data_IF_586652713502
#
_entry.id   IF_586652713502
#
_cell.length_a   1.000
_cell.length_b   1.000
_cell.length_c   1.000
_cell.angle_alpha   90.00
_cell.angle_beta   90.00
_cell.angle_gamma   90.00
#
_symmetry.space_group_name_H-M   'P 1'
#
loop_
_entity.id
_entity.type
_entity.pdbx_description
1 polymer ?
#
# COMPACT_ATOMS: atom_id res chain seq x y z
N UNK A 1 -16.36 2.45 -16.99
CA UNK A 1 -17.46 1.95 -16.28
C UNK A 1 -17.36 2.21 -14.73
N UNK A 2 -18.10 3.04 -14.19
CA UNK A 2 -18.36 3.25 -12.98
C UNK A 2 -18.50 1.78 -11.92
N UNK A 3 -17.96 1.09 -11.04
CA UNK A 3 -18.60 0.45 -10.02
C UNK A 3 -20.13 0.25 -9.64
N UNK A 4 -20.85 -0.43 -10.10
CA UNK A 4 -22.00 -0.37 -9.31
C UNK A 4 -22.26 -0.62 -7.90
N UNK A 5 -23.68 -0.08 -7.38
CA UNK A 5 -23.80 -0.57 -6.19
C UNK A 5 -23.54 -2.01 -5.78
N UNK A 6 -23.84 -2.94 -6.43
CA UNK A 6 -23.60 -4.26 -6.28
C UNK A 6 -22.42 -4.58 -6.47
N UNK A 7 -21.14 -4.20 -7.02
CA UNK A 7 -19.91 -4.54 -7.21
C UNK A 7 -19.38 -3.88 -5.68
N UNK A 8 -19.50 -2.59 -5.43
CA UNK A 8 -19.40 -1.73 -4.39
C UNK A 8 -19.79 -2.70 -3.13
N UNK A 9 -20.92 -3.37 -3.09
CA UNK A 9 -21.57 -4.16 -1.78
C UNK A 9 -20.63 -5.55 -1.66
N UNK A 10 -20.52 -6.00 -3.06
CA UNK A 10 -19.58 -7.51 -3.26
C UNK A 10 -17.97 -6.86 -2.29
N UNK A 11 -17.39 -5.94 -2.80
CA UNK A 11 -16.24 -5.08 -2.35
C UNK A 11 -16.58 -5.05 -0.66
N UNK A 12 -17.45 -4.37 0.11
CA UNK A 12 -17.42 -3.85 1.04
C UNK A 12 -18.10 -5.23 1.94
N UNK A 13 -18.29 -6.37 1.76
CA UNK A 13 -19.19 -7.50 2.29
C UNK A 13 -18.56 -8.54 2.19
N UNK A 14 -17.88 -8.69 0.71
CA UNK A 14 -16.79 -10.31 0.67
C UNK A 14 -15.44 -9.67 0.88
N UNK A 15 -14.95 -8.67 0.01
CA UNK A 15 -13.61 -8.61 0.06
C UNK A 15 -12.74 -8.45 1.07
N UNK A 16 -13.10 -7.38 2.07
CA UNK A 16 -12.86 -6.75 3.14
C UNK A 16 -13.47 -7.59 4.25
N UNK A 17 -12.65 -7.89 5.08
CA UNK A 17 -12.49 -8.90 6.78
C UNK A 17 -13.05 -7.47 7.54
N UNK A 18 -13.98 -7.88 8.61
CA UNK A 18 -14.25 -6.57 9.16
C UNK A 18 -13.37 -6.71 10.47
N UNK A 19 -13.00 -5.20 10.87
CA UNK A 19 -11.73 -4.79 11.53
C UNK A 19 -11.98 -5.81 12.48
N UNK A 20 -12.71 -6.38 13.30
CA UNK A 20 -12.76 -7.08 15.41
C UNK A 20 -12.65 -8.73 14.72
N UNK A 21 -12.61 -9.16 13.28
CA UNK A 21 -12.18 -10.08 13.30
C UNK A 21 -10.86 -10.85 12.77
N UNK A 22 -10.07 -10.09 12.12
CA UNK A 22 -8.34 -9.83 11.65
C UNK A 22 -8.31 -10.70 12.65
N UNK A 23 -7.77 -10.44 13.93
CA UNK A 23 -6.77 -11.19 14.57
C UNK A 23 -7.39 -13.04 14.83
N UNK A 24 -8.41 -12.25 14.85
CA UNK A 24 -8.93 -14.05 15.41
C UNK A 24 -8.51 -14.86 14.18
N UNK A 25 -9.45 -14.24 13.18
CA UNK A 25 -9.15 -15.26 11.57
C UNK A 25 -7.75 -15.42 11.13
N UNK A 26 -6.53 -14.38 10.97
CA UNK A 26 -5.33 -14.42 11.02
C UNK A 26 -4.64 -15.70 12.15
N UNK A 27 -5.04 -15.29 13.61
CA UNK A 27 -4.32 -16.55 14.13
C UNK A 27 -4.58 -17.96 13.87
N UNK A 28 -6.27 -18.11 13.69
CA UNK A 28 -6.70 -19.50 12.66
C UNK A 28 -5.71 -19.96 12.09
N UNK A 29 -5.99 -19.53 10.78
CA UNK A 29 -5.38 -19.66 9.55
C UNK A 29 -3.76 -19.64 10.05
N UNK A 30 -3.12 -18.96 10.75
CA UNK A 30 -1.70 -19.36 10.80
C UNK A 30 -1.23 -20.85 11.58
N UNK A 31 -2.08 -21.21 12.56
CA UNK A 31 -2.49 -22.10 13.09
C UNK A 31 -2.61 -23.45 12.47
N UNK A 32 -3.13 -23.01 11.27
CA UNK A 32 -3.84 -24.43 10.39
C UNK A 32 -2.78 -24.95 9.47
N UNK A 33 -2.09 -25.75 9.85
CA UNK A 33 -1.17 -25.99 9.34
C UNK A 33 -0.83 -26.70 7.84
N UNK A 34 -1.92 -27.56 7.59
CA UNK A 34 -2.67 -27.87 6.36
C UNK A 34 -2.87 -26.71 5.24
N UNK A 35 -2.73 -25.52 5.76
CA UNK A 35 -3.18 -24.41 4.71
C UNK A 35 -2.41 -23.77 4.84
N UNK A 36 -1.40 -23.77 5.83
CA UNK A 36 0.28 -23.05 5.27
C UNK A 36 0.66 -23.57 4.50
N UNK A 37 0.92 -25.48 4.37
CA UNK A 37 1.85 -26.23 3.81
C UNK A 37 0.95 -25.78 2.26
N UNK A 38 -0.24 -25.84 2.18
CA UNK A 38 -1.30 -25.37 0.80
C UNK A 38 -0.21 -24.42 0.07
N UNK A 39 -0.96 -23.17 0.90
CA UNK A 39 0.16 -22.11 0.48
C UNK A 39 1.37 -21.89 0.08
N UNK A 40 2.40 -22.19 0.72
CA UNK A 40 3.74 -22.14 0.49
C UNK A 40 4.24 -23.02 -0.53
N UNK A 41 3.59 -24.46 -0.70
CA UNK A 41 3.34 -25.48 -1.69
C UNK A 41 3.67 -24.59 -3.10
N UNK A 42 1.80 -24.23 -2.99
CA UNK A 42 1.63 -23.42 -3.73
C UNK A 42 2.57 -22.15 -4.49
N UNK A 43 3.11 -21.34 -3.89
CA UNK A 43 3.82 -20.18 -4.16
C UNK A 43 5.15 -20.71 -4.33
N UNK A 44 5.63 -21.65 -3.75
CA UNK A 44 6.91 -22.18 -4.22
C UNK A 44 7.72 -21.55 -4.17
N UNK A 45 8.71 -21.16 -5.18
CA UNK A 45 9.56 -19.91 -5.16
C UNK A 45 9.37 -18.33 -4.97
N UNK A 46 8.10 -18.30 -5.06
CA UNK A 46 7.58 -17.45 -5.17
C UNK A 46 7.05 -16.68 -3.94
N UNK A 47 7.51 -17.83 -2.56
CA UNK A 47 6.94 -17.54 -1.48
C UNK A 47 8.15 -16.32 -0.72
N UNK A 48 7.50 -15.76 -0.32
CA UNK A 48 7.99 -14.40 0.53
C UNK A 48 8.69 -14.77 2.20
N UNK A 49 10.48 -14.77 1.83
CA UNK A 49 10.84 -15.15 3.45
C UNK A 49 10.35 -14.06 4.59
N UNK A 50 9.84 -13.07 4.48
CA UNK A 50 9.63 -12.14 5.39
C UNK A 50 8.19 -12.50 5.77
N UNK A 51 7.60 -13.34 5.27
CA UNK A 51 5.90 -13.77 5.53
C UNK A 51 6.22 -15.18 6.48
N UNK A 52 7.78 -15.93 6.56
CA UNK A 52 7.58 -17.00 6.88
C UNK A 52 8.08 -17.28 8.66
N UNK A 53 8.23 -16.60 9.25
CA UNK A 53 8.35 -16.46 10.63
C UNK A 53 7.03 -16.24 11.49
N UNK A 54 6.55 -15.64 11.26
CA UNK A 54 4.98 -14.91 11.70
C UNK A 54 4.06 -13.98 10.57
N UNK A 55 2.77 -14.01 11.12
CA UNK A 55 1.67 -13.20 10.10
C UNK A 55 2.42 -11.59 10.04
N UNK A 56 2.19 -11.12 9.50
CA UNK A 56 2.39 -9.41 9.18
C UNK A 56 1.28 -8.58 8.62
N UNK A 57 1.52 -7.73 8.80
CA UNK A 57 0.72 -6.30 8.58
C UNK A 57 1.22 -5.49 7.37
N UNK A 58 0.83 -6.19 6.45
CA UNK A 58 1.16 -5.20 4.69
C UNK A 58 0.46 -4.28 4.57
N UNK A 59 1.22 -3.35 4.13
CA UNK A 59 0.95 -2.17 2.94
C UNK A 59 2.08 -1.79 1.85
N UNK A 60 1.82 -1.69 0.35
CA UNK A 60 2.29 -2.02 -0.82
C UNK A 60 2.55 -0.38 -1.50
N UNK A 61 3.40 0.16 -1.60
CA UNK A 61 3.30 1.70 -1.84
C UNK A 61 4.37 1.75 -3.17
N UNK A 62 4.34 2.68 -3.83
CA UNK A 62 5.35 3.13 -4.58
C UNK A 62 6.84 3.66 -4.40
N UNK A 63 6.66 4.58 -3.29
CA UNK A 63 7.73 4.52 -2.82
C UNK A 63 6.93 5.05 -0.71
N UNK A 64 7.63 4.42 0.24
CA UNK A 64 7.13 4.43 1.19
C UNK A 64 7.85 5.88 1.67
N UNK A 65 6.56 7.10 2.81
CA UNK A 65 6.48 8.01 3.04
C UNK A 65 5.99 8.38 4.13
N UNK A 66 6.41 9.33 5.14
CA UNK A 66 5.52 9.19 6.78
C UNK A 66 4.50 10.51 6.47
N UNK A 67 3.75 10.13 5.55
CA UNK A 67 2.37 10.94 5.63
C UNK A 67 1.35 10.04 6.27
N UNK A 68 0.19 11.04 6.28
CA UNK A 68 -1.07 11.20 6.87
C UNK A 68 -1.51 9.46 7.29
N UNK A 69 -1.71 8.89 5.93
CA UNK A 69 -2.24 7.53 5.78
C UNK A 69 -1.34 6.68 6.10
N UNK A 70 0.30 6.85 6.16
CA UNK A 70 1.01 5.79 7.19
C UNK A 70 1.37 5.93 8.30
N UNK A 71 0.99 7.33 8.70
CA UNK A 71 0.73 6.98 10.35
C UNK A 71 -0.69 6.57 10.65
N UNK A 72 -2.11 6.22 10.16
CA UNK A 72 -2.95 5.74 10.50
C UNK A 72 -2.79 4.47 9.99
N UNK A 73 -1.92 3.75 9.09
CA UNK A 73 -1.23 2.34 9.22
C UNK A 73 -0.81 1.67 10.35
N UNK A 74 -0.03 3.02 10.61
CA UNK A 74 1.09 2.47 11.60
C UNK A 74 0.23 2.44 13.36
N UNK A 75 -0.69 3.16 13.61
CA UNK A 75 -1.63 2.99 14.57
C UNK A 75 -2.67 1.83 14.59
N UNK A 76 -2.60 1.53 13.32
CA UNK A 76 -4.08 0.51 12.97
C UNK A 76 -3.13 -0.78 13.67
N UNK A 77 -1.66 -1.18 13.29
CA UNK A 77 -0.35 -2.20 13.34
C UNK A 77 -0.57 -2.21 14.65
N UNK A 78 -0.30 -1.10 15.61
CA UNK A 78 0.11 -1.14 16.87
C UNK A 78 -1.00 -2.14 17.52
N UNK A 79 -2.64 -1.93 17.06
CA UNK A 79 -3.55 -2.08 17.74
C UNK A 79 -4.08 -3.61 17.67
N UNK A 80 -3.45 -4.21 16.60
CA UNK A 80 -3.43 -5.81 16.08
C UNK A 80 -2.19 -5.91 16.38
N UNK A 81 -1.36 -5.68 17.27
CA UNK A 81 0.02 -6.31 17.66
C UNK A 81 0.93 -6.82 16.80
N UNK A 82 0.40 -6.47 15.74
CA UNK A 82 1.58 -7.40 14.33
C UNK A 82 2.81 -6.33 13.66
N UNK A 83 3.64 -7.08 13.38
CA UNK A 83 5.11 -6.29 12.57
C UNK A 83 4.51 -5.84 11.18
N UNK A 84 5.11 -4.89 10.92
CA UNK A 84 4.46 -3.87 9.37
C UNK A 84 5.57 -4.51 8.47
N UNK A 85 5.29 -5.36 7.31
CA UNK A 85 5.88 -5.20 5.96
C UNK A 85 5.55 -4.26 5.02
N UNK A 86 6.51 -3.44 4.67
CA UNK A 86 6.13 -2.37 3.88
C UNK A 86 7.11 -2.82 2.03
N UNK A 87 6.12 -3.22 1.68
CA UNK A 87 6.24 -3.58 0.07
C UNK A 87 6.52 -2.43 -1.03
N UNK A 88 7.42 -1.88 -0.89
CA UNK A 88 7.80 -1.00 -2.20
C UNK A 88 8.29 -1.14 -3.33
N UNK A 89 7.45 -0.92 -4.45
CA UNK A 89 7.91 -1.13 -6.26
C UNK A 89 7.90 0.29 -6.82
N UNK A 90 8.46 -0.10 -7.68
CA UNK A 90 9.01 1.01 -8.54
C UNK A 90 8.08 0.91 -9.88
N UNK A 91 8.63 1.79 -10.83
CA UNK A 91 7.52 1.94 -11.57
C UNK A 91 7.54 3.92 -12.56
N UNK A 92 7.22 3.94 -13.69
CA UNK A 92 7.12 5.27 -13.92
C UNK A 92 6.45 6.41 -13.51
N UNK A 93 6.70 7.37 -13.12
CA UNK A 93 6.12 8.38 -12.76
C UNK A 93 5.38 9.34 -13.95
N UNK A 94 3.61 9.24 -13.63
CA UNK A 94 2.62 9.40 -14.57
C UNK A 94 2.00 10.76 -13.92
N UNK A 95 1.94 12.21 -14.06
CA UNK A 95 1.45 12.74 -13.15
C UNK A 95 -0.21 12.77 -13.12
N UNK A 96 -0.84 11.79 -13.74
CA UNK A 96 -2.29 11.84 -13.95
C UNK A 96 -2.53 10.75 -12.18
N UNK A 97 -1.38 9.72 -11.63
CA UNK A 97 -1.33 8.94 -11.05
C UNK A 97 -1.28 9.81 -9.59
N UNK A 98 -2.33 9.57 -8.54
CA UNK A 98 -2.46 10.90 -7.16
C UNK A 98 -0.60 11.01 -6.24
N UNK A 99 -1.25 9.45 -6.06
CA UNK A 99 -0.05 8.80 -5.01
C UNK A 99 1.06 9.31 -5.58
N UNK A 100 1.76 9.28 -6.93
CA UNK A 100 2.74 9.66 -7.58
C UNK A 100 3.11 11.10 -7.79
N UNK A 101 1.94 11.97 -7.67
CA UNK A 101 2.12 13.08 -8.10
C UNK A 101 2.29 13.94 -6.32
N UNK A 102 1.93 13.13 -5.24
CA UNK A 102 1.97 13.47 -4.40
C UNK A 102 3.33 13.08 -3.37
N UNK A 103 3.83 12.22 -3.89
CA UNK A 103 5.21 12.03 -4.15
C UNK A 103 6.48 13.35 -4.08
N UNK A 104 5.83 13.68 -5.43
CA UNK A 104 6.62 14.92 -6.60
C UNK A 104 6.24 15.97 -5.83
N UNK A 105 4.64 16.59 -5.62
CA UNK A 105 4.38 17.49 -4.78
C UNK A 105 3.90 17.57 -3.39
N UNK A 106 4.73 17.45 -2.58
CA UNK A 106 3.83 17.71 -1.07
C UNK A 106 2.76 18.37 -0.28
N UNK A 107 1.96 18.32 0.25
CA UNK A 107 1.03 18.87 0.81
C UNK A 107 1.26 18.90 2.02
N UNK A 108 0.79 20.08 2.97
CA UNK A 108 1.90 20.34 4.14
C UNK A 108 0.45 20.34 5.01
N UNK A 109 -0.22 20.13 5.38
CA UNK A 109 -1.88 20.19 6.67
C UNK A 109 -1.64 21.45 7.85
N UNK A 110 -1.75 22.31 7.44
CA UNK A 110 -1.27 23.70 8.36
C UNK A 110 -2.10 23.84 9.28
N UNK A 111 -3.61 23.17 9.45
CA UNK A 111 -4.49 23.84 9.97
C UNK A 111 -5.69 23.03 9.48
N UNK A 112 -6.78 23.00 10.50
CA UNK A 112 -7.62 22.11 10.83
C UNK A 112 -8.70 22.96 11.84
N UNK A 113 -9.59 23.04 10.93
CA UNK A 113 -10.65 23.70 12.30
C UNK A 113 -12.27 24.60 11.54
N UNK A 114 -12.99 25.36 12.43
CA UNK A 114 -14.11 25.37 11.75
C UNK A 114 -14.61 26.05 10.57
N UNK A 115 -13.02 26.85 10.51
CA UNK A 115 -13.27 27.49 8.60
C UNK A 115 -12.66 26.33 8.17
N UNK A 116 -12.59 25.10 8.03
CA UNK A 116 -11.95 24.14 7.16
C UNK A 116 -10.58 23.69 7.49
N UNK A 117 -10.28 23.11 6.08
CA UNK A 117 -8.98 22.74 6.13
C UNK A 117 -7.58 23.39 4.99
N UNK A 118 -6.86 24.10 5.40
CA UNK A 118 -5.89 24.60 4.85
C UNK A 118 -4.64 23.63 4.79
N UNK A 119 -3.71 23.76 3.66
CA UNK A 119 -2.83 23.47 3.05
C UNK A 119 -1.63 24.18 2.39
N UNK A 120 -0.87 24.10 2.83
CA UNK A 120 0.33 24.70 1.74
C UNK A 120 1.29 23.26 0.97
N UNK A 121 1.88 23.66 -0.70
CA UNK A 121 2.38 22.74 -1.07
C UNK A 121 3.74 23.12 -1.45
N UNK A 122 4.44 21.99 -1.33
CA UNK A 122 6.00 22.13 -2.00
C UNK A 122 6.05 21.62 -3.25
N UNK A 123 6.01 21.65 -4.37
CA UNK A 123 6.64 20.75 -5.19
C UNK A 123 8.48 20.61 -4.76
N UNK A 124 8.95 19.21 -4.94
CA UNK A 124 10.14 18.29 -5.11
C UNK A 124 11.03 18.39 -6.37
N UNK A 125 10.08 18.16 -7.65
CA UNK A 125 10.74 17.79 -8.51
C UNK A 125 10.84 18.92 -9.84
N UNK A 126 10.57 18.61 -10.77
CA UNK A 126 10.32 19.19 -12.07
C UNK A 126 9.40 18.40 -12.82
N UNK A 127 8.38 18.35 -12.79
CA UNK A 127 7.21 17.77 -13.07
C UNK A 127 7.32 17.13 -14.85
N UNK A 128 7.43 18.28 -15.88
CA UNK A 128 7.47 18.12 -17.04
C UNK A 128 8.97 17.23 -17.33
N UNK A 129 10.26 17.48 -16.46
CA UNK A 129 11.51 16.91 -17.15
C UNK A 129 11.31 15.47 -16.67
N UNK A 130 10.28 15.47 -15.42
CA UNK A 130 10.70 13.38 -15.13
C UNK A 130 9.04 12.89 -15.47
N UNK A 131 8.32 13.65 -16.09
CA UNK A 131 7.14 12.63 -16.76
C UNK A 131 7.83 11.41 -17.35
N UNK A 132 7.02 10.06 -17.29
CA UNK A 132 7.35 9.32 -17.73
C UNK A 132 8.67 8.63 -17.32
N UNK A 133 9.70 9.12 -16.30
CA UNK A 133 10.47 8.30 -16.04
C UNK A 133 10.21 7.47 -14.99
N UNK A 134 11.49 6.21 -14.71
CA UNK A 134 11.49 5.56 -13.29
C UNK A 134 11.61 6.37 -12.19
N UNK A 135 10.71 6.30 -11.26
CA UNK A 135 10.51 7.16 -9.71
C UNK A 135 11.83 7.14 -9.03
N UNK A 136 13.06 5.30 -9.46
CA UNK A 136 13.56 5.42 -9.49
C UNK A 136 15.07 6.54 -9.77
N UNK A 137 14.85 7.19 -10.74
CA UNK A 137 15.68 7.85 -11.39
C UNK A 137 15.21 9.50 -11.66
N UNK A 138 14.32 9.53 -10.65
CA UNK A 138 13.80 10.95 -10.53
C UNK A 138 15.06 11.65 -9.06
N UNK A 139 15.43 12.73 -9.74
CA UNK A 139 16.18 13.64 -8.34
C UNK A 139 15.13 15.08 -8.23
N UNK A 140 14.95 15.41 -6.64
CA UNK A 140 14.65 16.74 -5.95
C UNK A 140 15.34 17.55 -6.91
N UNK A 141 15.06 19.01 -6.68
CA UNK A 141 15.09 19.91 -7.09
C UNK A 141 16.79 20.66 -6.44
N UNK A 142 16.90 20.03 -5.38
CA UNK A 142 18.35 20.25 -4.52
C UNK A 142 19.11 18.92 -4.95
N UNK A 143 18.68 17.84 -5.79
CA UNK A 143 19.98 16.88 -6.54
C UNK A 143 19.97 15.69 -5.41
N UNK A 144 18.90 15.30 -4.63
CA UNK A 144 18.61 14.54 -3.83
C UNK A 144 17.53 13.15 -4.35
N UNK A 145 18.28 11.46 -4.87
CA UNK A 145 17.19 11.01 -5.49
C UNK A 145 15.93 11.29 -4.52
N UNK A 146 14.61 10.80 -5.16
CA UNK A 146 13.04 11.26 -4.67
C UNK A 146 12.65 9.70 -3.87
N UNK A 147 13.35 8.33 -4.08
CA UNK A 147 13.63 7.45 -2.91
C UNK A 147 14.34 7.60 -1.81
N UNK A 148 15.48 7.93 -2.15
CA UNK A 148 16.15 8.27 -0.77
C UNK A 148 15.23 9.47 -0.33
N UNK A 149 15.10 10.39 -0.78
CA UNK A 149 14.95 11.65 -0.12
C UNK A 149 13.26 10.81 1.21
N UNK A 150 12.64 9.95 0.48
CA UNK A 150 11.55 9.74 0.91
C UNK A 150 11.68 8.88 2.35
N UNK A 151 12.62 8.42 2.01
CA UNK A 151 13.12 7.12 2.87
C UNK A 151 14.00 7.46 4.03
N UNK A 152 14.65 8.92 3.39
CA UNK A 152 15.36 9.55 4.63
C UNK A 152 14.02 9.95 5.77
N UNK A 153 13.34 10.81 5.06
CA UNK A 153 12.12 11.32 5.85
C UNK A 153 11.52 10.67 6.70
N UNK A 154 11.13 9.10 6.24
CA UNK A 154 10.64 7.65 6.80
C UNK A 154 11.59 7.67 8.20
N UNK A 155 12.74 7.40 7.94
CA UNK A 155 13.88 7.05 8.74
C UNK A 155 13.63 8.23 10.01
N UNK A 156 13.70 9.26 9.59
CA UNK A 156 13.85 10.09 10.74
C UNK A 156 12.28 10.28 11.31
N UNK A 157 11.38 10.00 11.18
CA UNK A 157 9.92 10.15 11.59
C UNK A 157 9.49 8.42 12.39
N UNK A 158 9.93 7.55 11.81
CA UNK A 158 10.03 5.89 12.00
C UNK A 158 11.20 5.03 11.64
N UNK A 159 12.31 5.45 12.58
CA UNK A 159 13.43 4.71 12.78
C UNK A 159 13.61 3.35 13.28
N UNK A 160 12.04 2.60 13.72
CA UNK A 160 12.41 1.41 13.75
C UNK A 160 11.67 0.32 12.48
N UNK A 161 10.80 1.23 11.65
CA UNK A 161 9.99 0.85 10.70
C UNK A 161 10.62 0.71 9.24
N UNK A 162 11.82 1.65 9.19
CA UNK A 162 12.71 2.05 7.53
C UNK A 162 13.38 0.57 7.43
N UNK A 163 13.61 -0.74 8.59
CA UNK A 163 14.32 -1.46 8.36
C UNK A 163 12.95 -2.42 7.77
N UNK A 164 11.62 -2.33 7.48
CA UNK A 164 10.90 -3.38 7.47
C UNK A 164 10.04 -2.94 5.83
N UNK A 165 11.09 -1.85 5.14
CA UNK A 165 10.90 -1.66 4.04
C UNK A 165 11.33 -2.63 2.75
N UNK A 166 10.76 -3.49 2.09
CA UNK A 166 11.75 -4.78 1.18
C UNK A 166 10.94 -3.96 -0.11
N UNK A 167 12.02 -4.40 -1.27
CA UNK A 167 12.10 -3.82 -2.37
C UNK A 167 11.26 -5.22 -3.12
N UNK A 168 10.09 -4.75 -3.62
CA UNK A 168 8.77 -6.10 -4.27
C UNK A 168 9.14 -5.78 -5.74
N UNK A 169 10.11 -5.05 -6.10
CA UNK A 169 9.89 -5.02 -7.78
C UNK A 169 10.54 -6.51 -8.31
N UNK A 170 11.33 -7.00 -7.87
CA UNK A 170 12.41 -8.58 -8.55
C UNK A 170 10.92 -9.31 -8.04
N UNK A 171 10.17 -9.36 -7.60
CA UNK A 171 8.90 -10.40 -6.81
C UNK A 171 7.81 -9.88 -7.79
N UNK A 172 7.45 -8.58 -8.17
CA UNK A 172 6.63 -8.09 -8.66
C UNK A 172 6.83 -8.52 -10.53
N UNK A 173 7.72 -7.99 -11.12
CA UNK A 173 8.31 -8.65 -12.30
C UNK A 173 8.51 -9.99 -12.48
N UNK A 174 8.75 -10.94 -11.22
CA UNK A 174 8.70 -12.37 -11.79
C UNK A 174 7.48 -13.21 -11.92
N UNK A 175 6.28 -12.45 -10.79
CA UNK A 175 4.67 -13.39 -10.79
C UNK A 175 4.00 -12.69 -12.03
N UNK A 176 4.09 -11.91 -12.26
CA UNK A 176 3.35 -10.92 -13.56
C UNK A 176 3.04 -11.57 -14.91
N UNK A 177 4.13 -12.31 -15.04
CA UNK A 177 4.08 -13.14 -16.43
C UNK A 177 3.79 -14.48 -16.11
N UNK A 178 3.42 -14.86 -15.33
CA UNK A 178 2.99 -16.29 -14.93
C UNK A 178 1.45 -16.76 -15.44
N UNK A 179 0.94 -18.11 -15.52
CA UNK A 179 0.14 -17.91 -16.13
C UNK A 179 -1.13 -17.79 -15.36
N UNK A 180 -1.34 -17.32 -14.18
CA UNK A 180 -2.34 -17.11 -13.57
C UNK A 180 -1.96 -15.38 -13.22
N UNK A 181 -3.49 -14.33 -12.82
CA UNK A 181 -2.84 -13.20 -12.67
C UNK A 181 -2.01 -12.68 -11.82
N UNK A 182 -0.97 -11.69 -11.97
CA UNK A 182 -0.42 -11.00 -10.74
C UNK A 182 -1.60 -10.92 -9.50
N UNK A 183 -2.12 -10.56 -9.36
CA UNK A 183 -3.30 -10.41 -8.06
C UNK A 183 -3.51 -12.38 -7.53
N UNK A 184 -3.71 -13.40 -8.44
CA UNK A 184 -3.75 -14.24 -7.88
C UNK A 184 -2.60 -15.20 -6.72
N UNK A 185 -1.03 -14.35 -7.16
CA UNK A 185 -0.47 -14.84 -6.46
C UNK A 185 -0.11 -13.64 -5.63
N UNK A 186 -0.22 -12.30 -5.80
CA UNK A 186 -0.51 -11.62 -4.23
C UNK A 186 -1.33 -11.88 -3.45
N UNK A 187 -2.83 -12.27 -3.43
CA UNK A 187 -3.80 -12.27 -2.92
C UNK A 187 -3.37 -13.81 -2.14
N UNK A 188 -2.35 -14.23 -3.08
CA UNK A 188 -2.12 -16.02 -1.73
C UNK A 188 -1.42 -15.74 -0.90
N UNK A 189 -0.80 -14.50 -0.87
CA UNK A 189 0.28 -14.80 0.42
C UNK A 189 -0.81 -14.31 1.67
N UNK A 190 -1.76 -13.36 1.41
CA UNK A 190 -2.39 -13.05 2.68
C UNK A 190 -3.56 -14.45 3.06
N UNK A 191 -3.22 -15.59 2.73
CA UNK A 191 -4.64 -16.26 2.98
C UNK A 191 -4.11 -16.63 4.42
N UNK A 192 -2.64 -16.79 4.85
CA UNK A 192 -3.01 -17.19 6.61
C UNK A 192 -1.12 -16.43 6.84
N UNK A 193 -0.54 -15.77 6.17
CA UNK A 193 1.02 -15.17 6.47
C UNK A 193 0.62 -13.79 6.98
N UNK A 194 -0.70 -13.55 6.27
CA UNK A 194 -0.19 -11.78 6.74
C UNK A 194 -1.84 -11.28 6.30
N UNK A 195 -1.97 -9.97 6.22
CA UNK A 195 -3.23 -9.17 6.24
C UNK A 195 -2.66 -8.12 5.47
N UNK A 196 -3.25 -8.09 4.33
CA UNK A 196 -3.03 -6.72 3.08
C UNK A 196 -3.96 -5.41 3.69
N UNK A 197 -3.56 -4.34 4.07
CA UNK A 197 -4.23 -2.85 4.24
C UNK A 197 -4.45 -2.18 2.94
N UNK A 198 -4.90 -2.38 2.05
CA UNK A 198 -5.40 -1.74 0.87
C UNK A 198 -6.84 -1.37 0.95
N UNK A 199 -7.25 0.03 -0.11
CA UNK A 199 -8.32 0.53 -0.36
C UNK A 199 -8.63 0.26 -1.86
N UNK A 200 -9.85 -1.01 -2.18
CA UNK A 200 -9.77 -1.23 -3.77
C UNK A 200 -11.30 -0.64 -4.40
N UNK A 201 -11.96 0.72 -3.08
CA UNK A 201 -12.98 1.05 -3.79
C UNK A 201 -12.87 2.21 -4.75
N UNK A 202 -12.98 1.83 -5.97
CA UNK A 202 -12.50 3.68 -6.74
C UNK A 202 -13.70 3.80 -7.57
N UNK A 203 -13.92 4.88 -7.82
CA UNK A 203 -15.19 5.77 -8.18
C UNK A 203 -14.81 5.66 -9.52
N UNK A 204 -13.39 5.58 -10.01
CA UNK A 204 -12.95 6.34 -10.82
C UNK A 204 -13.21 5.05 -12.09
N UNK A 205 -14.02 5.56 -13.34
CA UNK A 205 -14.57 4.63 -14.47
C UNK A 205 -13.26 3.94 -14.99
N UNK A 206 -12.36 4.36 -15.51
CA UNK A 206 -11.04 3.54 -15.97
C UNK A 206 -10.40 2.46 -14.84
N UNK A 207 -10.60 2.75 -13.60
CA UNK A 207 -9.96 1.94 -12.48
C UNK A 207 -10.98 1.14 -11.95
N UNK A 208 -12.29 0.98 -12.22
CA UNK A 208 -13.41 0.10 -11.53
C UNK A 208 -13.30 -0.88 -12.65
N UNK A 209 -13.40 -1.03 -14.15
CA UNK A 209 -12.81 -2.18 -14.71
C UNK A 209 -12.06 -2.95 -14.69
N UNK A 210 -10.39 -2.34 -14.27
CA UNK A 210 -9.46 -3.20 -13.68
C UNK A 210 -9.40 -3.55 -12.35
N UNK A 211 -10.28 -3.40 -11.70
CA UNK A 211 -10.15 -3.62 -10.01
C UNK A 211 -11.71 -4.97 -10.40
N UNK A 212 -12.56 -4.65 -11.12
CA UNK A 212 -13.47 -5.94 -11.39
C UNK A 212 -12.51 -7.33 -12.13
N UNK A 213 -12.02 -7.03 -13.22
CA UNK A 213 -11.53 -8.29 -14.08
C UNK A 213 -10.15 -8.69 -12.81
N UNK A 214 -9.23 -7.78 -12.60
CA UNK A 214 -7.80 -8.68 -12.00
C UNK A 214 -8.08 -8.46 -10.43
N UNK A 215 -8.73 -7.70 -9.68
CA UNK A 215 -8.68 -7.21 -8.07
C UNK A 215 -9.90 -8.81 -7.77
N UNK A 216 -11.30 -8.30 -8.60
CA UNK A 216 -12.04 -9.72 -7.63
C UNK A 216 -12.27 -10.66 -9.02
N UNK A 217 -11.69 -11.02 -10.03
CA UNK A 217 -11.65 -12.05 -10.22
C UNK A 217 -10.46 -13.08 -9.73
N UNK A 218 -9.50 -12.05 -9.06
CA UNK A 218 -8.41 -12.97 -8.69
C UNK A 218 -8.72 -13.24 -7.55
N UNK A 219 -9.18 -12.37 -6.76
CA UNK A 219 -10.01 -12.48 -5.02
C UNK A 219 -10.88 -14.13 -4.75
N UNK A 220 -11.85 -14.21 -5.99
CA UNK A 220 -12.95 -15.05 -6.32
C UNK A 220 -11.85 -16.91 -6.80
N UNK A 221 -11.33 -16.35 -7.25
CA UNK A 221 -10.07 -17.63 -7.89
C UNK A 221 -9.68 -18.43 -6.67
N UNK A 222 -8.98 -16.89 -5.79
CA UNK A 222 -8.03 -17.62 -4.16
C UNK A 222 -8.69 -18.36 -4.01
N UNK A 223 -10.17 -17.28 -3.29
CA UNK A 223 -10.69 -18.10 -2.55
C UNK A 223 -11.43 -19.53 -2.91
N UNK A 224 -11.72 -19.70 -4.14
CA UNK A 224 -12.03 -20.78 -4.87
C UNK A 224 -11.04 -21.86 -4.66
N UNK A 225 -9.91 -21.96 -4.96
CA UNK A 225 -8.45 -22.44 -4.52
C UNK A 225 -8.13 -22.95 -3.56
N UNK A 226 -8.28 -22.34 -2.48
CA UNK A 226 -7.57 -22.27 -1.02
C UNK A 226 -9.08 -22.49 -0.08
N UNK A 227 -10.29 -22.41 -0.20
CA UNK A 227 -11.27 -22.44 0.01
C UNK A 227 -11.38 -21.42 1.31
N UNK A 228 -10.41 -20.44 1.74
CA UNK A 228 -11.08 -19.24 2.43
C UNK A 228 -10.52 -18.17 1.54
N UNK A 229 -11.12 -16.90 2.11
CA UNK A 229 -10.54 -15.96 1.09
C UNK A 229 -9.50 -15.38 1.60
N UNK A 230 -8.52 -14.17 1.54
CA UNK A 230 -7.90 -13.55 1.37
C UNK A 230 -8.14 -12.27 3.03
N UNK A 231 -6.92 -12.26 3.54
CA UNK A 231 -7.16 -11.26 4.71
C UNK A 231 -6.89 -10.11 4.33
N UNK A 232 -7.53 -9.19 3.90
CA UNK A 232 -8.14 -7.66 3.42
C UNK A 232 -8.18 -6.78 4.31
N UNK A 233 -8.07 -5.93 4.86
CA UNK A 233 -8.57 -4.46 5.56
C UNK A 233 -8.85 -3.47 5.08
N UNK A 234 -9.80 -2.23 4.84
CA UNK A 234 -9.83 -1.24 4.43
C UNK A 234 -8.85 -0.55 5.32
N UNK A 235 -7.28 0.42 4.57
CA UNK A 235 -6.44 0.66 5.03
C UNK A 235 -6.85 2.32 5.46
N UNK A 236 -8.46 3.07 4.87
CA UNK A 236 -8.85 4.29 5.17
C UNK A 236 -10.02 4.03 5.39
N UNK A 237 -11.18 4.69 5.97
CA UNK A 237 -12.69 4.95 6.11
C UNK A 237 -12.82 4.99 4.90
N UNK A 238 -13.93 4.04 3.81
CA UNK A 238 -14.47 3.76 2.95
C UNK A 238 -15.05 5.54 2.48
N UNK A 239 -15.56 6.47 3.59
CA UNK A 239 -16.50 7.03 2.90
C UNK A 239 -15.58 8.15 2.55
N UNK A 240 -13.97 8.04 3.58
CA UNK A 240 -12.78 9.44 3.14
C UNK A 240 -11.84 9.19 2.67
N UNK A 241 -11.55 8.59 1.86
CA UNK A 241 -10.20 7.40 1.45
C UNK A 241 -9.85 8.50 0.58
N UNK A 242 -10.67 9.72 -0.15
CA UNK A 242 -10.01 10.44 -1.06
C UNK A 242 -9.60 11.69 -0.51
N UNK A 243 -9.93 12.33 0.82
CA UNK A 243 -9.54 13.25 1.34
C UNK A 243 -7.83 12.69 1.06
N UNK A 244 -7.49 14.53 0.73
CA UNK A 244 -6.31 14.88 0.32
C UNK A 244 -5.62 15.19 1.55
N UNK A 245 -6.03 14.87 3.00
CA UNK A 245 -5.53 14.89 4.02
C UNK A 245 -4.54 13.64 4.21
N UNK A 246 -4.86 12.28 3.72
CA UNK A 246 -4.19 11.22 3.63
C UNK A 246 -2.45 11.13 3.77
N UNK A 247 -2.43 12.02 2.05
CA UNK A 247 -1.29 11.82 1.54
C UNK A 247 -0.80 13.80 1.91
N UNK A 248 -0.95 13.70 3.28
CA UNK A 248 -0.46 15.03 3.67
C UNK A 248 0.47 14.78 4.58
N UNK A 249 1.59 15.51 4.93
CA UNK A 249 2.72 15.81 5.63
C UNK A 249 2.16 16.68 6.72
N UNK A 250 2.83 16.29 8.21
CA UNK A 250 2.69 17.17 8.97
C UNK A 250 3.99 18.81 8.99
N UNK A 251 3.38 19.58 9.45
CA UNK A 251 3.96 21.12 9.17
C UNK A 251 5.56 21.19 9.52
N UNK A 252 5.91 20.22 10.87
CA UNK A 252 6.97 20.01 10.83
C UNK A 252 8.15 20.00 9.83
N UNK A 253 7.70 18.62 9.42
CA UNK A 253 8.69 17.91 8.01
C UNK A 253 8.71 19.23 6.96
N UNK A 254 8.71 20.16 6.55
CA UNK A 254 8.87 21.55 5.97
C UNK A 254 10.16 21.68 6.39
N UNK A 255 10.62 21.26 7.47
CA UNK A 255 12.16 22.07 8.12
C UNK A 255 13.17 20.71 7.48
N UNK A 256 12.58 19.63 7.44
CA UNK A 256 13.57 18.24 6.77
C UNK A 256 13.41 18.42 4.80
N UNK A 257 13.07 19.41 4.57
CA UNK A 257 13.53 19.50 3.33
C UNK A 257 14.73 20.66 2.76
N UNK A 258 15.76 19.55 1.62
CA UNK A 258 16.66 20.55 0.88
C UNK A 258 18.03 20.81 2.19
N UNK A 259 17.65 19.82 3.20
CA UNK A 259 18.48 19.49 3.86
C UNK A 259 19.77 18.25 3.16
N UNK A 260 20.58 19.43 2.25
CA UNK A 260 22.22 18.88 1.96
C UNK A 260 22.45 18.66 3.36
N UNK A 261 23.34 17.37 3.48
CA UNK A 261 23.48 17.15 5.15
C UNK A 261 24.84 18.29 5.25
N UNK A 262 24.72 18.82 6.61
CA UNK A 262 25.72 19.63 7.40
C UNK A 262 27.26 18.17 7.31
#
# INVERSE_FOLDING_TARGET
MVLNDADIKTLKEYVYTPYGDIKAELDARWNNRQLREKVEIFLGEYFLKELFSQPRAVLARTIFTPNREFYYFADIVSDFSLQPLLFEYGGKFVAKNTEKYHLCRMFFLDYIGEKGIRFSSKNIVDFNHNEGKDMRDIQTHWGEGLVDFHHRLFACKHPKMVNDIVNFSKWFDSTRFLNKSYYFYFFSLFICHGVLFENFLIEDKEEAAFIKEHVLGSFKEVHKFFGVKPLIMPLLPLDNEKFRTWMSYSPDMKTLLGVADN
#
